data_IF_712377393989
#
_entry.id   IF_712377393989
#
_cell.length_a   1.000
_cell.length_b   1.000
_cell.length_c   1.000
_cell.angle_alpha   90.00
_cell.angle_beta   90.00
_cell.angle_gamma   90.00
#
_symmetry.space_group_name_H-M   'P 1'
#
loop_
_entity.id
_entity.type
_entity.pdbx_description
1 polymer ?
#
# COMPACT_ATOMS: atom_id res chain seq x y z
N UNK A 1 -8.93 20.60 20.60
CA UNK A 1 -10.29 20.94 20.20
C UNK A 1 -11.16 20.49 20.09
N UNK A 2 -11.27 19.39 18.92
CA UNK A 2 -12.33 18.34 18.73
C UNK A 2 -12.79 17.40 19.75
N UNK A 3 -12.00 17.22 20.87
CA UNK A 3 -12.51 16.49 21.75
C UNK A 3 -13.19 17.56 22.83
N UNK A 4 -13.24 18.99 22.80
CA UNK A 4 -13.56 19.87 23.70
C UNK A 4 -15.17 20.86 23.05
N UNK A 5 -14.87 20.61 21.83
CA UNK A 5 -16.22 21.03 21.02
C UNK A 5 -16.60 20.20 20.01
N UNK A 6 -18.13 20.47 19.70
CA UNK A 6 -18.26 19.96 18.16
C UNK A 6 -18.03 20.17 17.49
N UNK A 7 -17.38 18.92 16.07
CA UNK A 7 -16.23 18.90 15.25
C UNK A 7 -17.49 18.47 14.08
N UNK A 8 -16.94 18.84 12.91
CA UNK A 8 -17.59 17.93 11.78
C UNK A 8 -16.76 18.37 10.50
N UNK A 9 -16.85 17.54 9.68
CA UNK A 9 -15.93 17.07 7.85
C UNK A 9 -16.51 18.32 7.29
N UNK A 10 -15.75 19.72 7.48
CA UNK A 10 -15.59 20.45 6.06
C UNK A 10 -16.14 19.67 4.56
N UNK A 11 -16.75 20.69 3.41
CA UNK A 11 -16.31 20.04 2.24
C UNK A 11 -15.67 19.01 1.81
N UNK A 12 -13.64 19.27 1.41
CA UNK A 12 -13.09 18.94 1.36
C UNK A 12 -12.85 17.42 2.06
N UNK A 13 -12.92 17.66 3.28
CA UNK A 13 -12.66 16.23 3.80
C UNK A 13 -13.90 15.64 3.64
N UNK A 14 -14.67 15.89 3.95
CA UNK A 14 -16.17 15.33 3.12
C UNK A 14 -16.09 14.31 1.78
N UNK A 15 -15.80 15.33 0.79
CA UNK A 15 -15.87 14.49 -0.59
C UNK A 15 -14.00 13.54 -0.28
N UNK A 16 -13.16 13.79 0.15
CA UNK A 16 -12.10 13.11 0.72
C UNK A 16 -12.40 11.42 0.85
N UNK A 17 -13.04 11.32 2.19
CA UNK A 17 -13.44 10.61 2.81
C UNK A 17 -14.62 9.47 2.43
N UNK A 18 -15.79 10.68 1.31
CA UNK A 18 -16.41 9.72 0.37
C UNK A 18 -15.25 9.34 -0.67
N UNK A 19 -14.75 9.67 -0.99
CA UNK A 19 -13.85 8.95 -2.10
C UNK A 19 -13.11 7.46 -1.78
N UNK A 20 -12.44 8.19 -0.33
CA UNK A 20 -11.37 7.33 0.08
C UNK A 20 -12.67 5.68 0.32
N UNK A 21 -13.81 6.56 1.10
CA UNK A 21 -14.70 4.99 1.30
C UNK A 21 -15.41 4.09 0.09
N UNK A 22 -15.59 4.68 -1.08
CA UNK A 22 -15.73 4.35 -2.31
C UNK A 22 -14.48 3.36 -2.54
N UNK A 23 -13.65 3.91 -2.56
CA UNK A 23 -12.42 2.77 -3.09
C UNK A 23 -11.72 1.79 -2.37
N UNK A 24 -12.01 2.13 -0.76
CA UNK A 24 -11.87 1.39 0.07
C UNK A 24 -12.27 0.09 1.33
N UNK A 25 -13.81 0.43 1.33
CA UNK A 25 -14.86 -0.50 1.87
C UNK A 25 -15.57 -1.00 1.08
N UNK A 26 -16.02 -0.17 0.15
CA UNK A 26 -17.30 -0.80 -0.67
C UNK A 26 -16.59 -0.86 -2.38
N UNK A 27 -15.44 -0.88 -3.10
CA UNK A 27 -14.87 -0.53 -4.22
C UNK A 27 -15.63 -1.59 -4.61
N UNK A 28 -15.61 -1.03 -6.49
CA UNK A 28 -16.29 -1.64 -7.84
C UNK A 28 -15.13 -2.36 -8.07
N UNK A 29 -15.60 -3.41 -8.50
CA UNK A 29 -14.64 -4.71 -8.73
C UNK A 29 -14.23 -5.17 -10.67
N UNK A 30 -13.31 -5.56 -10.37
CA UNK A 30 -11.93 -5.09 -10.05
C UNK A 30 -11.27 -3.91 -9.56
N UNK A 31 -10.65 -3.97 -8.39
CA UNK A 31 -10.07 -3.25 -7.56
C UNK A 31 -8.28 -3.05 -8.30
N UNK A 32 -7.57 -2.59 -8.12
CA UNK A 32 -6.33 -2.28 -9.00
C UNK A 32 -5.41 -1.09 -7.89
N UNK A 33 -4.75 -1.79 -7.15
CA UNK A 33 -4.19 -0.89 -6.33
C UNK A 33 -2.28 -1.15 -7.16
N UNK A 34 -2.38 0.22 -7.14
CA UNK A 34 -0.73 0.76 -7.61
C UNK A 34 -0.05 1.68 -6.60
N UNK A 35 0.99 1.19 -6.18
CA UNK A 35 1.84 1.65 -5.00
C UNK A 35 3.32 1.99 -5.67
N UNK A 36 3.73 2.73 -5.14
CA UNK A 36 5.22 3.02 -5.81
C UNK A 36 5.66 4.35 -4.90
N UNK A 37 7.23 4.13 -5.04
CA UNK A 37 7.79 5.56 -3.79
C UNK A 37 9.17 5.14 -4.19
N UNK A 38 10.13 5.80 -3.22
CA UNK A 38 11.56 5.75 -3.18
C UNK A 38 11.82 4.17 -2.00
N UNK A 39 11.43 4.05 -1.21
CA UNK A 39 11.58 3.60 0.09
C UNK A 39 9.93 2.06 0.82
N UNK A 40 10.28 1.13 1.15
CA UNK A 40 9.48 0.42 1.69
C UNK A 40 8.86 0.37 2.67
N UNK A 41 9.85 1.28 3.57
CA UNK A 41 10.14 1.46 5.04
C UNK A 41 8.48 2.15 5.26
N UNK A 42 8.29 3.37 4.54
CA UNK A 42 7.58 4.19 4.51
C UNK A 42 6.03 4.19 4.23
N UNK A 43 5.91 2.76 4.04
CA UNK A 43 4.56 2.80 3.21
C UNK A 43 4.19 1.21 2.99
N UNK A 44 4.54 0.52 4.22
CA UNK A 44 4.22 -0.81 5.07
C UNK A 44 3.13 -0.97 5.24
N UNK A 45 2.67 -0.27 6.40
CA UNK A 45 0.88 -0.27 7.23
C UNK A 45 0.12 -0.20 5.77
N UNK A 46 -0.14 0.81 4.69
CA UNK A 46 -0.29 0.96 3.37
C UNK A 46 -0.56 -0.23 2.67
N UNK A 47 0.52 -1.10 2.48
CA UNK A 47 0.51 -2.12 1.71
C UNK A 47 -0.08 -3.79 2.29
N UNK A 48 0.02 -3.82 3.49
CA UNK A 48 -0.79 -4.66 4.41
C UNK A 48 -2.28 -4.17 4.05
N UNK A 49 -2.88 -2.95 4.39
CA UNK A 49 -4.12 -2.95 3.95
C UNK A 49 -4.36 -3.32 2.84
N UNK A 50 -3.44 -2.98 1.49
CA UNK A 50 -4.34 -2.86 0.02
C UNK A 50 -4.61 -4.13 -0.10
N UNK A 51 -3.36 -4.83 0.30
CA UNK A 51 -3.52 -6.93 0.01
C UNK A 51 -4.52 -7.36 0.11
N UNK A 52 -5.28 -6.56 1.54
CA UNK A 52 -6.57 -7.34 2.03
C UNK A 52 -7.56 -6.82 1.13
N UNK A 53 -7.61 -5.86 0.57
CA UNK A 53 -8.90 -5.39 -0.37
C UNK A 53 -8.63 -5.11 -1.75
N UNK A 54 -7.26 -4.87 -2.22
CA UNK A 54 -7.34 -4.96 -4.19
C UNK A 54 -7.23 -6.53 -4.91
N UNK A 55 -8.39 -6.38 -5.47
CA UNK A 55 -7.64 -7.94 -6.59
C UNK A 55 -6.54 -8.11 -7.48
N UNK A 56 -5.80 -6.69 -7.36
CA UNK A 56 -4.41 -6.53 -7.68
C UNK A 56 -3.58 -5.52 -7.28
N UNK A 57 -2.57 -5.50 -7.29
CA UNK A 57 -1.62 -4.52 -6.21
C UNK A 57 -0.74 -4.58 -7.14
N UNK A 58 0.26 -3.72 -7.80
CA UNK A 58 0.98 -2.94 -8.69
C UNK A 58 2.22 -2.19 -8.15
N UNK A 59 3.45 -2.69 -8.03
CA UNK A 59 4.30 -2.55 -7.06
C UNK A 59 5.50 -1.70 -8.32
N UNK A 60 5.95 -0.43 -7.98
CA UNK A 60 6.67 0.62 -8.77
C UNK A 60 7.45 1.51 -8.08
N UNK A 61 8.36 1.96 -8.87
CA UNK A 61 9.38 3.20 -8.24
C UNK A 61 10.63 2.01 -7.37
N UNK A 62 10.99 2.91 -6.68
CA UNK A 62 12.35 2.33 -5.92
C UNK A 62 12.05 1.26 -5.26
N UNK A 63 10.71 1.20 -4.68
CA UNK A 63 10.63 -0.43 -3.36
C UNK A 63 10.41 -1.24 -4.11
N UNK A 64 10.13 -1.17 -5.51
CA UNK A 64 9.67 -2.50 -5.96
C UNK A 64 11.19 -3.64 -5.91
N UNK A 65 12.28 -2.65 -6.39
CA UNK A 65 13.31 -3.29 -6.19
C UNK A 65 13.75 -4.06 -4.85
N UNK A 66 13.21 -3.93 -3.56
CA UNK A 66 12.96 -4.46 -2.32
C UNK A 66 12.59 -5.84 -2.39
N UNK A 67 11.32 -5.40 -3.28
CA UNK A 67 10.58 -6.65 -3.62
C UNK A 67 11.31 -8.04 -5.08
N UNK A 68 11.88 -7.41 -5.86
CA UNK A 68 12.80 -8.22 -6.52
C UNK A 68 13.54 -9.04 -5.84
N UNK A 69 14.87 -7.92 -4.65
CA UNK A 69 15.64 -8.92 -4.14
C UNK A 69 15.63 -10.14 -3.53
N UNK A 70 14.56 -9.60 -2.57
CA UNK A 70 13.67 -10.71 -1.62
C UNK A 70 13.44 -11.91 -2.31
N UNK A 71 12.68 -11.43 -3.89
CA UNK A 71 12.67 -12.46 -4.46
C UNK A 71 13.94 -13.45 -4.93
N UNK A 72 14.86 -12.76 -4.82
CA UNK A 72 16.39 -13.41 -4.99
C UNK A 72 16.75 -13.00 -6.26
N UNK A 73 16.09 -11.85 -6.95
CA UNK A 73 16.64 -11.28 -8.11
C UNK A 73 17.54 -10.37 -8.03
N UNK A 74 18.57 -10.30 -8.60
CA UNK A 74 19.81 -9.14 -8.79
C UNK A 74 19.21 -7.98 -9.17
N UNK A 75 18.82 -6.83 -8.42
CA UNK A 75 19.17 -5.48 -8.55
C UNK A 75 19.88 -4.39 -8.91
N UNK A 76 21.41 -4.97 -8.57
CA UNK A 76 22.95 -4.23 -9.26
C UNK A 76 22.42 -2.93 -8.25
N UNK A 77 22.85 -1.93 -8.74
CA UNK A 77 22.76 -0.48 -7.88
C UNK A 77 21.57 0.02 -7.74
N UNK A 78 20.42 -0.38 -7.72
CA UNK A 78 19.40 0.15 -7.72
C UNK A 78 19.01 0.64 -6.46
N UNK A 79 18.19 1.52 -5.99
CA UNK A 79 17.65 1.74 -4.88
C UNK A 79 16.60 0.58 -3.63
N UNK A 80 17.38 -0.13 -2.81
CA UNK A 80 16.66 -1.46 -2.43
C UNK A 80 17.39 -1.31 -0.69
N UNK A 81 16.00 -1.66 0.18
CA UNK A 81 15.88 -2.01 1.30
C UNK A 81 16.25 -3.38 1.71
N UNK A 82 17.84 -4.24 1.54
CA UNK A 82 17.72 -5.23 1.97
C UNK A 82 17.18 -5.66 3.12
N UNK A 83 17.41 -5.47 4.15
CA UNK A 83 17.03 -5.18 5.77
C UNK A 83 15.50 -5.64 5.67
N UNK A 84 14.68 -4.85 4.94
CA UNK A 84 13.18 -5.47 4.51
C UNK A 84 12.59 -6.66 3.69
N UNK A 85 14.36 -6.83 3.42
CA UNK A 85 13.82 -8.40 2.19
C UNK A 85 12.79 -9.62 3.28
N UNK A 86 12.90 -9.76 4.19
CA UNK A 86 11.78 -10.75 4.77
C UNK A 86 10.40 -10.33 5.14
N UNK A 87 9.93 -8.86 5.15
CA UNK A 87 8.61 -7.90 5.70
C UNK A 87 8.31 -8.13 4.21
N UNK A 88 9.44 -7.96 2.71
CA UNK A 88 8.52 -7.96 1.28
C UNK A 88 8.23 -9.20 1.01
N UNK A 89 8.79 -10.20 1.53
CA UNK A 89 8.26 -11.77 1.35
C UNK A 89 7.17 -12.16 2.11
N UNK A 90 7.13 -11.76 3.45
CA UNK A 90 5.22 -11.70 4.58
C UNK A 90 4.75 -11.13 3.32
N UNK A 91 4.56 -9.40 2.98
CA UNK A 91 3.68 -8.81 2.18
C UNK A 91 3.44 -9.68 1.02
N UNK A 92 4.54 -10.36 -0.01
CA UNK A 92 3.91 -10.89 -1.04
C UNK A 92 3.62 -12.90 -0.71
N UNK A 93 3.81 -13.28 0.33
CA UNK A 93 2.95 -14.21 0.84
C UNK A 93 1.39 -14.04 1.32
N UNK A 94 1.13 -12.65 1.78
CA UNK A 94 -0.27 -12.49 1.98
C UNK A 94 -0.91 -11.87 0.64
N UNK A 95 -0.24 -11.36 -0.49
CA UNK A 95 -1.18 -11.41 -1.39
C UNK A 95 -1.47 -12.24 -2.07
N UNK A 96 -0.48 -13.48 -2.01
CA UNK A 96 -1.03 -14.88 -2.95
C UNK A 96 -1.96 -15.87 -1.98
N UNK A 97 -2.09 -15.32 -0.42
CA UNK A 97 -3.08 -15.75 -0.06
C UNK A 97 -4.28 -15.29 -0.25
N UNK A 98 -4.48 -14.01 -0.15
CA UNK A 98 -5.18 -13.18 -0.26
C UNK A 98 -6.21 -13.52 -1.75
N UNK A 99 -6.04 -13.85 -2.70
CA UNK A 99 -6.09 -13.82 -3.91
C UNK A 99 -5.74 -13.33 -5.01
#
# INVERSE_FOLDING_TARGET
VAHLLPSAAGRNMEAELTALSQALSAPERPLVAIVGGAKISSKLDLLGNLVEKADCLVIGGGMANTFLAAQGKAVGKSLCEHELGDTAREILAKAEKAG
#
